data_IF_608601514683
#
_entry.id   IF_608601514683
#
_cell.length_a   1.000
_cell.length_b   1.000
_cell.length_c   1.000
_cell.angle_alpha   90.00
_cell.angle_beta   90.00
_cell.angle_gamma   90.00
#
_symmetry.space_group_name_H-M   'P 1'
#
loop_
_entity.id
_entity.type
_entity.pdbx_description
1 polymer ?
#
# COMPACT_ATOMS: atom_id res chain seq x y z
N UNK A 1 -1.39 -14.84 10.84
CA UNK A 1 -0.83 -14.98 10.04
C UNK A 1 0.92 -14.72 9.45
N UNK A 2 2.29 -15.44 9.34
CA UNK A 2 3.36 -15.33 9.52
C UNK A 2 4.16 -14.66 8.47
N UNK A 3 4.47 -13.35 8.60
CA UNK A 3 4.94 -12.62 7.60
C UNK A 3 5.81 -13.70 7.04
N UNK A 4 6.57 -13.13 5.77
CA UNK A 4 7.64 -13.29 5.02
C UNK A 4 9.24 -13.36 5.76
N UNK A 5 9.26 -12.02 6.47
CA UNK A 5 9.50 -11.54 7.04
C UNK A 5 10.52 -12.24 8.33
N UNK A 6 9.48 -12.34 9.10
CA UNK A 6 9.13 -13.58 10.58
C UNK A 6 9.75 -14.36 10.02
N UNK A 7 9.61 -15.35 9.22
CA UNK A 7 10.18 -16.56 8.56
C UNK A 7 11.29 -16.46 8.15
N UNK A 8 11.73 -15.55 7.25
CA UNK A 8 13.39 -15.60 6.91
C UNK A 8 14.16 -14.98 8.28
N UNK A 9 13.32 -14.37 9.25
CA UNK A 9 14.53 -14.13 10.46
C UNK A 9 14.71 -15.71 11.28
N UNK A 10 13.51 -16.36 10.94
CA UNK A 10 13.45 -18.12 11.94
C UNK A 10 14.76 -18.95 10.52
N UNK A 11 14.55 -18.53 9.50
CA UNK A 11 15.70 -19.09 8.56
C UNK A 11 17.34 -18.68 9.03
N UNK A 12 17.04 -17.20 9.09
CA UNK A 12 18.44 -17.16 9.66
C UNK A 12 18.84 -17.47 11.30
N UNK A 13 18.17 -16.60 12.40
CA UNK A 13 18.37 -17.72 13.27
C UNK A 13 18.37 -19.25 13.46
N UNK A 14 17.79 -19.93 13.03
CA UNK A 14 18.06 -21.49 12.69
C UNK A 14 19.41 -21.51 11.98
N UNK A 15 19.99 -21.03 10.79
CA UNK A 15 20.80 -21.32 10.05
C UNK A 15 22.10 -21.31 11.39
N UNK A 16 22.14 -19.78 12.04
CA UNK A 16 23.04 -19.27 13.14
C UNK A 16 23.34 -20.77 13.88
N UNK A 17 22.17 -21.17 14.43
CA UNK A 17 21.97 -22.50 15.62
C UNK A 17 22.65 -23.70 14.64
N UNK A 18 22.56 -23.60 13.10
CA UNK A 18 23.22 -25.11 12.66
C UNK A 18 22.03 -25.94 12.52
N UNK A 19 20.89 -25.65 12.53
CA UNK A 19 19.04 -26.16 12.63
C UNK A 19 18.52 -25.75 11.56
N UNK A 20 18.85 -25.01 10.26
CA UNK A 20 17.93 -25.05 9.22
C UNK A 20 18.03 -25.66 8.40
N UNK A 21 16.58 -26.45 8.15
CA UNK A 21 15.83 -27.22 7.65
C UNK A 21 15.07 -26.81 5.84
N UNK A 22 15.12 -27.99 5.30
CA UNK A 22 14.31 -27.64 4.24
C UNK A 22 12.82 -27.28 4.16
N UNK A 23 12.54 -27.71 5.22
CA UNK A 23 11.16 -27.12 5.58
C UNK A 23 11.01 -25.87 6.14
N UNK A 24 11.85 -25.23 6.55
CA UNK A 24 12.42 -23.84 6.86
C UNK A 24 12.03 -22.84 5.44
N UNK A 25 12.90 -23.08 4.51
CA UNK A 25 12.98 -22.99 3.13
C UNK A 25 11.89 -22.91 2.22
N UNK A 26 10.93 -23.94 2.84
CA UNK A 26 9.87 -24.23 1.67
C UNK A 26 8.57 -23.51 2.34
N UNK A 27 8.46 -23.07 3.65
CA UNK A 27 7.73 -22.22 4.03
C UNK A 27 8.11 -20.87 3.54
N UNK A 28 9.55 -20.44 3.76
CA UNK A 28 9.65 -19.35 3.14
C UNK A 28 9.13 -19.11 1.51
N UNK A 29 9.39 -20.15 0.62
CA UNK A 29 9.07 -20.01 -0.88
C UNK A 29 7.09 -19.97 -0.89
N UNK A 30 6.36 -20.79 0.28
CA UNK A 30 5.26 -20.70 -0.05
C UNK A 30 4.61 -19.08 0.36
N UNK A 31 5.21 -18.74 1.11
CA UNK A 31 4.81 -17.19 2.26
C UNK A 31 5.05 -16.08 0.56
N UNK A 32 5.74 -16.20 -0.19
CA UNK A 32 6.24 -15.49 -1.48
C UNK A 32 5.08 -15.59 -2.55
N UNK A 33 4.86 -17.43 -2.42
CA UNK A 33 3.95 -17.27 -3.50
C UNK A 33 2.64 -17.03 -3.59
N UNK A 34 1.91 -17.12 -1.98
CA UNK A 34 0.97 -16.25 -1.52
C UNK A 34 0.78 -14.89 -1.65
N UNK A 35 1.74 -14.20 -1.52
CA UNK A 35 1.75 -12.53 -1.90
C UNK A 35 1.28 -12.41 -3.63
N UNK A 36 0.39 -12.73 -3.91
CA UNK A 36 -0.03 -12.84 -5.42
C UNK A 36 -1.30 -11.94 -5.44
N UNK A 37 -1.64 -11.07 -4.16
CA UNK A 37 -2.84 -10.08 -4.72
C UNK A 37 -2.78 -8.89 -4.52
N UNK A 38 -2.67 -7.88 -5.90
CA UNK A 38 -2.51 -7.03 -5.72
C UNK A 38 -3.76 -6.08 -5.22
N UNK A 39 -3.30 -5.31 -4.14
CA UNK A 39 -4.05 -4.08 -3.86
C UNK A 39 -3.77 -2.75 -4.15
N UNK A 40 -4.84 -1.90 -4.74
CA UNK A 40 -4.64 -0.52 -6.00
C UNK A 40 -5.27 0.48 -4.61
N UNK A 41 -4.18 1.83 -4.60
CA UNK A 41 -4.35 3.00 -3.70
C UNK A 41 -4.84 4.09 -4.81
N UNK A 42 -5.66 4.45 -4.76
CA UNK A 42 -5.73 5.98 -5.29
C UNK A 42 -5.89 7.44 -4.35
N UNK A 43 -5.05 8.07 -4.87
CA UNK A 43 -5.03 9.38 -3.69
C UNK A 43 -4.59 10.71 -4.56
N UNK A 44 -5.62 11.81 -4.04
CA UNK A 44 -5.37 12.88 -4.74
C UNK A 44 -4.90 13.56 -3.70
N UNK A 45 -4.39 14.58 -4.24
CA UNK A 45 -3.71 15.55 -3.27
C UNK A 45 -3.42 16.80 -4.14
N UNK A 46 -3.12 17.59 -3.29
CA UNK A 46 -3.22 19.34 -4.24
C UNK A 46 -1.84 19.56 -5.08
N UNK A 47 -0.93 18.97 -4.56
CA UNK A 47 0.49 18.93 -5.54
C UNK A 47 0.88 17.61 -5.84
N UNK A 48 2.91 17.85 -6.20
CA UNK A 48 3.02 16.26 -6.77
C UNK A 48 3.88 16.15 -5.23
N UNK A 49 3.95 17.32 -4.81
CA UNK A 49 4.72 16.76 -3.58
C UNK A 49 4.30 16.33 -2.10
N UNK A 50 5.12 14.53 -2.26
CA UNK A 50 4.80 13.42 -1.24
C UNK A 50 4.21 13.93 0.53
N UNK A 51 4.57 15.04 0.55
CA UNK A 51 4.59 15.30 1.86
C UNK A 51 3.33 16.65 2.29
N UNK A 52 2.58 16.45 1.15
CA UNK A 52 1.07 17.69 1.28
C UNK A 52 0.22 16.33 1.65
N UNK A 53 -1.01 17.35 2.16
CA UNK A 53 -1.88 16.75 2.81
C UNK A 53 -3.02 15.91 1.72
N UNK A 54 -3.15 15.16 2.26
CA UNK A 54 -4.15 14.08 1.18
C UNK A 54 -5.64 14.97 1.45
N UNK A 55 -5.94 14.89 0.17
CA UNK A 55 -7.49 15.83 -0.25
C UNK A 55 -8.69 14.52 -0.55
N UNK A 56 -8.40 13.47 -0.85
CA UNK A 56 -9.01 11.89 -1.40
C UNK A 56 -8.24 11.21 -1.46
N UNK A 57 -9.12 9.67 -1.20
CA UNK A 57 -8.32 8.54 -1.02
C UNK A 57 -9.50 7.61 -1.21
N UNK A 58 -8.91 6.40 -1.91
CA UNK A 58 -10.20 5.20 -2.22
C UNK A 58 -9.23 3.99 -2.36
N UNK A 59 -9.23 3.11 -1.41
CA UNK A 59 -8.83 2.01 -1.57
C UNK A 59 -9.59 0.87 -2.41
N UNK A 60 -8.91 0.21 -3.60
CA UNK A 60 -9.52 -1.18 -3.82
C UNK A 60 -8.42 -2.61 -3.47
N UNK A 61 -8.90 -3.65 -2.54
CA UNK A 61 -8.90 -4.89 -2.29
C UNK A 61 -9.48 -6.03 -2.40
N UNK A 62 -9.24 -6.87 -3.17
CA UNK A 62 -10.13 -8.08 -4.00
C UNK A 62 -11.18 -8.73 -2.73
N UNK A 63 -11.84 -8.43 -2.68
CA UNK A 63 -13.25 -8.84 -1.61
C UNK A 63 -13.45 -7.67 -1.04
N UNK A 64 -13.01 -6.78 -1.00
CA UNK A 64 -13.25 -4.69 0.04
C UNK A 64 -13.15 -3.70 -0.69
N UNK A 65 -14.02 -3.25 -1.20
CA UNK A 65 -14.07 -2.03 -1.00
C UNK A 65 -13.79 -1.16 -0.22
N UNK A 66 -12.92 -0.21 -0.01
CA UNK A 66 -13.17 0.66 0.78
C UNK A 66 -12.49 2.66 0.34
N UNK A 67 -13.33 3.05 1.22
CA UNK A 67 -13.19 4.67 0.29
C UNK A 67 -11.82 5.74 0.97
N UNK A 68 -11.43 4.68 1.94
CA UNK A 68 -9.99 5.47 2.31
C UNK A 68 -10.13 5.94 3.43
N UNK A 69 -11.24 6.12 4.15
CA UNK A 69 -11.30 6.83 5.33
C UNK A 69 -12.01 6.01 6.54
N UNK A 70 -11.16 5.89 7.79
CA UNK A 70 -11.61 5.42 9.10
C UNK A 70 -12.92 5.64 9.59
N UNK A 71 -13.52 4.84 10.75
CA UNK A 71 -14.92 5.11 11.48
C UNK A 71 -15.00 6.72 11.81
N UNK A 72 -13.54 7.12 12.28
CA UNK A 72 -13.82 8.58 12.17
C UNK A 72 -13.62 9.73 11.38
N UNK A 73 -13.73 9.33 10.24
CA UNK A 73 -13.99 9.91 8.74
C UNK A 73 -12.76 10.81 8.67
N UNK A 74 -11.14 9.97 8.97
CA UNK A 74 -10.11 10.20 8.87
C UNK A 74 -9.61 9.51 7.50
N UNK A 75 -8.66 9.98 6.78
CA UNK A 75 -8.07 9.09 5.52
C UNK A 75 -7.12 8.11 6.58
N UNK A 76 -6.97 7.41 5.71
CA UNK A 76 -6.15 6.07 5.92
C UNK A 76 -4.42 6.61 6.49
N UNK A 77 -4.39 7.27 5.72
CA UNK A 77 -2.58 7.79 5.14
C UNK A 77 -2.79 9.84 5.17
N UNK A 78 -2.69 10.48 5.75
CA UNK A 78 -2.73 11.46 5.72
C UNK A 78 -1.89 12.71 4.73
N UNK A 79 -0.42 11.66 4.52
CA UNK A 79 0.61 12.26 3.05
C UNK A 79 0.57 10.50 2.44
N UNK A 80 0.87 11.13 1.34
CA UNK A 80 1.56 10.11 0.30
C UNK A 80 2.68 8.72 1.17
N UNK A 81 3.78 10.15 1.76
CA UNK A 81 4.55 9.81 2.05
C UNK A 81 4.22 8.11 2.94
N UNK A 82 3.55 8.54 4.07
CA UNK A 82 2.72 7.72 5.22
C UNK A 82 2.67 6.08 4.39
N UNK A 83 2.00 6.07 3.10
CA UNK A 83 1.40 5.54 2.12
C UNK A 83 3.17 4.76 2.07
N UNK A 84 3.71 5.01 1.36
CA UNK A 84 4.84 5.00 0.94
C UNK A 84 5.60 3.83 2.03
N UNK A 85 5.46 4.52 3.79
CA UNK A 85 6.08 3.91 4.48
C UNK A 85 5.39 2.16 4.76
N UNK A 86 4.10 2.39 4.65
CA UNK A 86 3.35 1.11 5.00
C UNK A 86 3.45 -0.09 3.49
N UNK A 87 4.55 0.25 3.00
CA UNK A 87 4.78 -0.63 1.63
C UNK A 87 3.86 -0.49 0.34
N UNK A 88 3.32 1.07 0.12
CA UNK A 88 2.59 0.92 -0.63
C UNK A 88 3.61 1.66 -2.23
N UNK A 89 3.52 1.01 -3.34
CA UNK A 89 4.79 1.78 -4.68
C UNK A 89 4.06 2.74 -5.52
N UNK A 90 4.34 3.70 -5.85
CA UNK A 90 3.90 4.21 -7.14
C UNK A 90 3.91 3.76 -8.08
N UNK A 91 2.73 3.46 -8.91
CA UNK A 91 2.84 2.65 -10.07
C UNK A 91 2.10 3.45 -11.16
N UNK A 92 1.86 4.79 -11.08
CA UNK A 92 1.29 5.82 -11.83
C UNK A 92 2.09 7.21 -11.26
N UNK A 93 2.85 8.15 -11.88
CA UNK A 93 3.18 9.59 -11.45
C UNK A 93 1.94 10.61 -11.93
N UNK A 94 1.68 11.05 -10.86
CA UNK A 94 0.01 12.14 -10.95
C UNK A 94 0.07 12.79 -12.60
N UNK A 95 -1.03 12.72 -12.86
CA UNK A 95 -1.74 13.68 -13.73
C UNK A 95 -2.33 14.26 -13.26
N UNK A 96 -2.47 15.58 -14.10
CA UNK A 96 -3.58 16.73 -13.42
C UNK A 96 -5.38 16.04 -13.30
N UNK A 97 -5.76 15.90 -12.24
CA UNK A 97 -6.92 15.80 -12.60
C UNK A 97 -8.09 17.23 -12.40
N UNK A 98 -8.66 16.88 -12.97
CA UNK A 98 -10.40 17.56 -13.10
C UNK A 98 -10.91 17.45 -11.99
N UNK A 99 -11.06 17.88 -10.69
CA UNK A 99 -11.89 17.72 -9.51
C UNK A 99 -13.59 18.19 -10.03
N UNK A 100 -14.09 17.24 -11.11
CA UNK A 100 -15.27 18.28 -11.16
C UNK A 100 -16.31 18.18 -10.40
N UNK A 101 -16.64 18.89 -9.80
CA UNK A 101 -18.26 18.71 -8.77
C UNK A 101 -18.83 19.93 -9.60
N UNK A 102 -20.05 19.02 -9.41
CA UNK A 102 -21.31 19.58 -10.09
C UNK A 102 -21.61 21.07 -10.08
N UNK A 103 -21.19 21.52 -8.65
CA UNK A 103 -21.58 23.34 -7.71
C UNK A 103 -20.01 23.71 -7.89
N UNK A 104 -18.86 23.30 -7.94
CA UNK A 104 -17.31 23.89 -7.94
C UNK A 104 -16.34 23.03 -9.05
N UNK A 105 -15.74 23.60 -10.22
CA UNK A 105 -14.82 23.44 -10.92
C UNK A 105 -14.11 23.99 -9.87
N UNK A 106 -13.55 23.48 -8.97
CA UNK A 106 -12.25 24.13 -7.93
C UNK A 106 -11.76 22.82 -8.13
N UNK A 107 -10.49 23.29 -8.49
CA UNK A 107 -8.97 22.29 -8.01
C UNK A 107 -8.77 21.24 -9.44
N UNK A 108 -8.02 21.57 -9.91
CA UNK A 108 -7.01 20.57 -10.40
C UNK A 108 -5.81 20.16 -8.96
N UNK A 109 -6.38 18.66 -8.90
CA UNK A 109 -5.79 17.78 -7.88
C UNK A 109 -4.72 16.79 -8.88
N UNK A 110 -3.91 16.16 -8.22
CA UNK A 110 -2.88 15.43 -8.53
C UNK A 110 -3.39 14.01 -8.00
N UNK A 111 -3.80 12.97 -9.00
CA UNK A 111 -3.95 11.48 -8.30
C UNK A 111 -2.57 10.76 -8.90
N UNK A 112 -2.54 10.27 -7.49
CA UNK A 112 -1.00 9.21 -7.35
C UNK A 112 -1.84 7.81 -7.27
N UNK A 113 -1.45 6.73 -8.54
CA UNK A 113 -1.83 5.68 -7.74
C UNK A 113 -1.29 4.72 -7.21
N UNK A 114 -1.07 3.74 -6.50
CA UNK A 114 -0.17 3.49 -5.89
C UNK A 114 -0.37 1.20 -5.82
N UNK A 115 0.28 0.56 -6.22
CA UNK A 115 -0.24 -0.79 -5.64
C UNK A 115 0.43 -1.44 -4.67
N UNK A 116 0.00 -2.26 -3.71
CA UNK A 116 0.82 -3.13 -2.78
C UNK A 116 0.54 -4.64 -2.95
N UNK A 117 1.37 -5.51 -3.18
CA UNK A 117 0.89 -7.13 -3.20
C UNK A 117 0.95 -7.54 -2.16
N UNK A 118 -0.18 -8.33 -1.61
CA UNK A 118 -0.35 -9.41 -0.63
C UNK A 118 0.16 -10.68 -0.64
#
# INVERSE_FOLDING_TARGET
MVELRTQLQRCLDRFRAGALSEADLETALDLVDRRRKQSILYIQAPTTYPHDMVIGMSIYEKDKDFEGVDETGKFLYQTIDEALEDGWRIIKFPEVALVLDDQNTCGLGYEFVLERWT
#
